data_IF_914854499798
#
_entry.id   IF_914854499798
#
_cell.length_a   1.000
_cell.length_b   1.000
_cell.length_c   1.000
_cell.angle_alpha   90.00
_cell.angle_beta   90.00
_cell.angle_gamma   90.00
#
_symmetry.space_group_name_H-M   'P 1'
#
loop_
_entity.id
_entity.type
_entity.pdbx_description
1 polymer ?
#
# COMPACT_ATOMS: atom_id res chain seq x y z
N UNK A 1 -3.99 -19.28 -24.03
CA UNK A 1 -4.97 -18.90 -23.42
C UNK A 1 -4.41 -18.49 -21.50
N UNK A 2 -4.80 -17.47 -21.36
CA UNK A 2 -4.78 -16.82 -20.17
C UNK A 2 -5.35 -17.31 -18.86
N UNK A 3 -4.63 -18.37 -17.99
CA UNK A 3 -4.75 -18.91 -16.91
C UNK A 3 -5.57 -17.59 -15.30
N UNK A 4 -5.99 -17.87 -14.71
CA UNK A 4 -6.67 -17.56 -13.44
C UNK A 4 -6.58 -18.49 -12.45
N UNK A 5 -6.28 -17.88 -11.23
CA UNK A 5 -5.75 -18.64 -9.64
C UNK A 5 -7.27 -18.33 -9.23
N UNK A 6 -8.05 -19.33 -8.82
CA UNK A 6 -9.23 -18.79 -8.28
C UNK A 6 -8.65 -18.83 -6.62
N UNK A 7 -8.44 -19.94 -6.13
CA UNK A 7 -8.18 -19.96 -4.90
C UNK A 7 -6.60 -20.47 -4.61
N UNK A 8 -5.59 -20.22 -3.75
CA UNK A 8 -4.61 -20.67 -3.06
C UNK A 8 -5.22 -21.14 -1.43
N UNK A 9 -5.54 -22.71 -1.36
CA UNK A 9 -5.61 -22.51 -0.49
C UNK A 9 -5.00 -23.65 0.77
N UNK A 10 -3.99 -22.29 1.77
CA UNK A 10 -3.19 -22.73 3.03
C UNK A 10 -3.81 -23.73 3.92
N UNK A 11 -4.66 -24.92 3.78
CA UNK A 11 -4.77 -25.22 5.10
C UNK A 11 -3.45 -25.90 5.62
N UNK A 12 -3.68 -26.17 7.04
CA UNK A 12 -3.28 -26.55 8.01
C UNK A 12 -2.07 -27.74 7.77
N UNK A 13 -0.73 -27.60 7.51
CA UNK A 13 -0.46 -28.73 7.42
C UNK A 13 0.91 -28.63 6.18
N UNK A 14 0.89 -27.58 5.97
CA UNK A 14 2.18 -27.34 4.43
C UNK A 14 1.75 -27.63 3.52
N UNK A 15 0.62 -28.49 2.56
CA UNK A 15 0.50 -28.62 1.42
C UNK A 15 -0.30 -27.70 1.22
N UNK A 16 -0.20 -26.75 -0.11
CA UNK A 16 -0.57 -26.15 -0.76
C UNK A 16 -1.27 -26.46 -1.57
N UNK A 17 -2.62 -26.11 -2.06
CA UNK A 17 -3.35 -26.78 -3.43
C UNK A 17 -3.89 -25.54 -4.15
N UNK A 18 -3.43 -25.44 -5.58
CA UNK A 18 -3.25 -24.59 -6.34
C UNK A 18 -4.81 -25.11 -6.69
N UNK A 19 -5.73 -24.20 -7.41
CA UNK A 19 -6.62 -24.62 -8.32
C UNK A 19 -6.53 -23.95 -9.29
N UNK A 20 -7.14 -23.98 -10.73
CA UNK A 20 -7.36 -23.67 -12.30
C UNK A 20 -8.98 -23.95 -12.28
N UNK A 21 -10.08 -22.83 -12.13
CA UNK A 21 -11.17 -22.95 -12.13
C UNK A 21 -11.81 -23.79 -10.72
N UNK A 22 -12.39 -25.20 -11.47
CA UNK A 22 -12.79 -26.20 -10.02
C UNK A 22 -11.90 -27.09 -10.35
N UNK A 23 -10.46 -27.38 -10.92
CA UNK A 23 -9.94 -28.85 -10.57
C UNK A 23 -8.82 -28.13 -9.87
N UNK A 24 -7.88 -29.29 -9.79
CA UNK A 24 -6.51 -29.22 -8.97
C UNK A 24 -6.11 -28.53 -10.18
N UNK A 25 -4.63 -28.09 -9.95
CA UNK A 25 -3.64 -27.25 -11.02
C UNK A 25 -3.09 -29.33 -11.34
N UNK A 26 -2.67 -29.08 -12.33
CA UNK A 26 -1.54 -30.52 -12.76
C UNK A 26 -0.05 -29.74 -12.31
N UNK A 27 1.23 -31.05 -12.69
CA UNK A 27 2.19 -30.89 -12.37
C UNK A 27 2.73 -29.68 -12.96
N UNK A 28 2.40 -30.27 -14.31
CA UNK A 28 3.09 -28.92 -15.65
C UNK A 28 2.72 -27.68 -15.38
N UNK A 29 0.95 -27.48 -15.08
CA UNK A 29 0.65 -26.39 -14.65
C UNK A 29 1.45 -25.59 -13.31
N UNK A 30 1.88 -26.43 -12.10
CA UNK A 30 2.63 -26.01 -11.24
C UNK A 30 4.13 -25.01 -11.54
N UNK A 31 4.25 -25.99 -12.65
CA UNK A 31 6.12 -25.60 -12.62
C UNK A 31 6.06 -24.70 -14.10
N UNK A 32 4.69 -23.89 -14.59
CA UNK A 32 4.75 -23.18 -15.72
C UNK A 32 4.56 -21.77 -14.62
N UNK A 33 3.53 -21.56 -13.48
CA UNK A 33 3.13 -21.09 -12.77
C UNK A 33 4.86 -20.27 -11.88
N UNK A 34 5.43 -21.67 -11.15
CA UNK A 34 7.06 -21.88 -10.77
C UNK A 34 7.63 -20.39 -11.84
N UNK A 35 8.12 -21.44 -12.89
CA UNK A 35 8.71 -20.61 -14.07
C UNK A 35 8.55 -19.10 -14.02
N UNK A 36 7.43 -18.58 -13.86
CA UNK A 36 6.47 -17.40 -14.13
C UNK A 36 6.90 -16.45 -12.74
N UNK A 37 6.40 -16.81 -11.58
CA UNK A 37 7.52 -16.14 -10.30
C UNK A 37 8.56 -16.06 -10.35
N UNK A 38 9.56 -16.95 -10.92
CA UNK A 38 11.21 -17.06 -11.18
C UNK A 38 10.87 -16.01 -12.31
N UNK A 39 10.24 -15.93 -13.01
CA UNK A 39 10.90 -14.72 -14.27
C UNK A 39 10.62 -13.46 -13.90
N UNK A 40 9.44 -13.45 -12.74
CA UNK A 40 8.71 -11.96 -12.05
C UNK A 40 10.12 -11.57 -11.30
N UNK A 41 10.45 -12.37 -10.57
CA UNK A 41 11.80 -11.63 -9.81
C UNK A 41 13.05 -11.42 -10.36
N UNK A 42 13.46 -11.82 -11.14
CA UNK A 42 14.35 -11.36 -12.47
C UNK A 42 13.64 -10.31 -12.98
N UNK A 43 13.21 -10.43 -13.85
CA UNK A 43 12.98 -8.87 -13.96
C UNK A 43 12.73 -7.78 -13.45
N UNK A 44 12.39 -7.57 -11.97
CA UNK A 44 11.88 -6.71 -10.89
C UNK A 44 13.84 -6.48 -10.35
N UNK A 45 14.21 -7.65 -10.11
CA UNK A 45 15.66 -7.23 -9.90
C UNK A 45 16.44 -6.52 -10.86
N UNK A 46 16.53 -6.67 -11.75
CA UNK A 46 16.95 -6.51 -12.99
C UNK A 46 16.82 -4.63 -13.71
N UNK A 47 15.91 -4.91 -13.41
CA UNK A 47 14.70 -2.79 -13.04
C UNK A 47 15.63 -2.61 -12.07
N UNK A 48 15.46 -2.92 -10.84
CA UNK A 48 15.52 -2.47 -9.61
C UNK A 48 17.27 -2.05 -9.36
N UNK A 49 17.63 -2.99 -10.07
CA UNK A 49 19.46 -2.88 -10.45
C UNK A 49 20.26 -1.42 -11.11
N UNK A 50 18.85 -0.75 -12.30
CA UNK A 50 18.96 -0.30 -13.28
C UNK A 50 18.33 1.34 -13.09
N UNK A 51 17.01 1.35 -12.06
CA UNK A 51 16.70 2.15 -12.22
C UNK A 51 17.60 3.69 -12.29
N UNK A 52 16.70 4.68 -13.01
CA UNK A 52 17.37 5.96 -13.57
C UNK A 52 16.55 7.12 -13.23
N UNK A 53 15.42 6.84 -12.68
CA UNK A 53 14.49 7.89 -12.69
C UNK A 53 13.29 7.27 -11.84
N UNK A 54 12.27 8.46 -11.21
CA UNK A 54 11.33 8.51 -10.61
C UNK A 54 10.03 7.84 -11.75
N UNK A 55 10.15 7.86 -12.84
CA UNK A 55 8.82 7.34 -13.78
C UNK A 55 9.22 5.09 -13.54
N UNK A 56 10.08 4.67 -13.01
CA UNK A 56 10.42 3.13 -13.06
C UNK A 56 8.73 2.31 -12.56
N UNK A 57 8.32 1.66 -13.17
CA UNK A 57 6.93 0.65 -12.77
C UNK A 57 7.21 -0.72 -13.37
N UNK A 58 6.42 -1.40 -12.06
CA UNK A 58 6.39 -2.81 -12.48
C UNK A 58 5.63 -2.96 -13.52
N UNK A 59 5.36 -2.70 -14.48
CA UNK A 59 4.74 -2.94 -15.69
C UNK A 59 5.18 -3.05 -16.56
N UNK A 60 6.13 -1.87 -16.71
CA UNK A 60 7.23 -1.54 -17.38
C UNK A 60 8.10 -2.49 -17.53
N UNK A 61 8.90 -3.26 -16.19
CA UNK A 61 10.04 -3.54 -15.67
C UNK A 61 9.70 -5.04 -16.17
N UNK A 62 8.13 -5.47 -16.35
CA UNK A 62 7.68 -6.83 -16.48
C UNK A 62 7.50 -7.03 -18.47
N UNK A 63 7.05 -6.28 -18.80
CA UNK A 63 7.19 -5.99 -20.30
C UNK A 63 5.88 -6.85 -20.97
N UNK A 64 5.43 -5.86 -21.88
CA UNK A 64 4.25 -7.05 -22.58
C UNK A 64 4.32 -8.78 -22.58
N UNK A 65 5.42 -9.13 -23.09
CA UNK A 65 5.76 -10.52 -23.33
C UNK A 65 5.11 -11.69 -22.00
N UNK A 66 5.53 -10.98 -20.74
CA UNK A 66 5.42 -11.48 -19.15
C UNK A 66 3.72 -11.75 -19.42
N UNK A 67 2.85 -10.84 -19.65
CA UNK A 67 2.00 -10.59 -19.35
C UNK A 67 0.72 -11.94 -20.63
N UNK A 68 2.09 -11.76 -21.72
CA UNK A 68 1.02 -12.74 -22.43
C UNK A 68 1.11 -14.32 -22.37
N UNK A 69 1.91 -14.66 -21.23
CA UNK A 69 2.29 -15.91 -20.55
C UNK A 69 0.44 -16.21 -19.95
N UNK A 70 0.54 -17.66 -19.73
CA UNK A 70 -0.63 -17.93 -19.02
C UNK A 70 -0.92 -17.63 -17.75
N UNK A 71 0.30 -17.78 -16.92
CA UNK A 71 0.10 -17.34 -15.48
C UNK A 71 0.58 -15.12 -15.35
N UNK A 72 0.39 -14.33 -16.77
CA UNK A 72 1.52 -13.15 -16.36
C UNK A 72 0.53 -12.73 -15.59
N UNK A 73 -0.32 -12.53 -16.00
CA UNK A 73 -1.71 -11.41 -14.75
C UNK A 73 -1.71 -12.10 -13.57
N UNK A 74 -2.18 -13.45 -13.02
CA UNK A 74 -2.41 -14.35 -11.91
C UNK A 74 -0.63 -13.51 -11.20
N UNK A 75 0.48 -13.94 -11.67
CA UNK A 75 1.95 -13.14 -10.74
C UNK A 75 1.50 -11.93 -10.42
N UNK A 76 1.42 -10.95 -11.28
CA UNK A 76 1.63 -9.70 -11.20
C UNK A 76 0.40 -9.09 -10.38
N UNK A 77 -0.80 -9.92 -10.59
CA UNK A 77 -1.52 -9.49 -9.16
C UNK A 77 -1.76 -10.48 -7.60
N UNK A 78 -1.15 -11.31 -7.90
CA UNK A 78 -0.66 -11.93 -6.47
C UNK A 78 0.44 -11.22 -5.78
N UNK A 79 1.23 -10.44 -6.39
CA UNK A 79 2.04 -9.08 -5.83
C UNK A 79 2.07 -7.57 -5.62
N UNK A 80 1.18 -7.71 -6.74
CA UNK A 80 0.86 -6.21 -7.09
C UNK A 80 -0.24 -5.66 -6.02
N UNK A 81 -1.79 -6.34 -6.40
CA UNK A 81 -2.99 -6.11 -6.24
C UNK A 81 -3.55 -6.59 -4.75
N UNK A 82 -2.52 -8.23 -4.77
CA UNK A 82 -2.75 -8.90 -3.87
C UNK A 82 -1.88 -8.48 -2.19
N UNK A 83 -0.32 -8.37 -2.69
CA UNK A 83 0.78 -7.85 -1.98
C UNK A 83 0.53 -6.62 -1.69
N UNK A 84 0.52 -5.55 -2.54
CA UNK A 84 0.56 -4.26 -2.20
C UNK A 84 -0.30 -3.17 -2.21
N UNK A 85 -1.34 -3.77 -2.64
CA UNK A 85 -2.52 -3.24 -2.56
C UNK A 85 -2.42 -2.14 -4.24
N UNK A 86 -1.61 -2.41 -5.00
CA UNK A 86 -1.54 -1.47 -5.97
C UNK A 86 -1.72 -2.68 -7.64
N UNK A 87 -1.90 -2.19 -8.84
CA UNK A 87 -1.43 -2.69 -9.70
C UNK A 87 -0.08 -2.24 -10.61
N UNK A 88 0.57 -3.18 -11.08
CA UNK A 88 1.73 -3.07 -11.35
C UNK A 88 2.19 -1.66 -12.29
N UNK A 89 1.89 -1.17 -12.60
CA UNK A 89 1.93 0.20 -12.82
C UNK A 89 1.66 1.28 -12.07
N UNK A 90 1.36 0.94 -11.42
CA UNK A 90 1.30 2.08 -9.88
C UNK A 90 2.18 1.66 -8.73
N UNK A 91 3.10 0.96 -8.70
CA UNK A 91 4.44 0.84 -7.87
C UNK A 91 5.90 0.93 -8.80
N UNK A 92 7.03 0.75 -7.76
CA UNK A 92 7.94 0.70 -7.89
C UNK A 92 8.89 -0.23 -7.58
N UNK A 93 9.54 -0.76 -8.96
CA UNK A 93 10.26 -2.33 -9.06
C UNK A 93 11.72 -2.20 -7.56
N UNK A 94 11.76 -0.80 -7.43
CA UNK A 94 13.33 -0.62 -6.89
C UNK A 94 12.62 -0.80 -4.99
N UNK A 95 11.05 -0.25 -4.95
CA UNK A 95 10.77 -0.11 -3.16
C UNK A 95 9.97 -1.59 -3.12
N UNK A 96 9.72 -2.25 -4.35
CA UNK A 96 9.08 -3.84 -4.00
C UNK A 96 10.59 -4.98 -3.92
N UNK A 97 11.75 -4.78 -4.76
CA UNK A 97 12.85 -5.31 -4.65
C UNK A 97 13.18 -5.31 -2.96
N UNK A 98 13.26 -3.78 -2.55
CA UNK A 98 13.68 -3.53 -1.27
C UNK A 98 12.99 -3.69 -0.02
N UNK A 99 11.82 -4.40 -0.25
CA UNK A 99 10.82 -4.37 0.97
C UNK A 99 11.49 -5.31 1.65
N UNK A 100 11.49 -5.00 3.30
CA UNK A 100 11.82 -5.96 3.83
C UNK A 100 10.44 -6.77 4.92
N UNK A 101 10.99 -8.47 4.21
CA UNK A 101 9.45 -9.00 4.92
C UNK A 101 10.03 -8.95 6.37
N UNK A 102 8.54 -9.71 6.78
CA UNK A 102 8.58 -10.46 8.54
C UNK A 102 7.47 -11.39 8.55
N UNK A 103 8.06 -11.83 9.91
CA UNK A 103 7.02 -13.04 10.00
C UNK A 103 5.31 -12.65 10.32
N UNK A 104 4.76 -13.70 9.60
CA UNK A 104 3.11 -13.49 9.54
C UNK A 104 2.75 -13.84 11.09
N UNK A 105 2.11 -13.12 11.65
CA UNK A 105 1.57 -13.13 12.84
C UNK A 105 -0.01 -12.70 13.16
N UNK A 106 -0.52 -13.74 13.46
CA UNK A 106 -2.54 -13.77 13.69
C UNK A 106 -2.79 -13.23 15.27
N UNK A 107 -3.97 -12.25 15.67
CA UNK A 107 -4.62 -12.01 16.71
C UNK A 107 -5.49 -13.03 16.99
N UNK A 108 -5.64 -13.82 17.97
CA UNK A 108 -6.58 -14.39 18.04
C UNK A 108 -7.67 -13.73 18.61
N UNK A 109 -7.52 -12.70 19.40
CA UNK A 109 -8.53 -11.67 19.80
C UNK A 109 -9.28 -10.54 18.37
N UNK A 110 -8.19 -10.73 18.01
CA UNK A 110 -8.34 -9.58 16.34
C UNK A 110 -7.34 -8.75 17.11
N UNK A 111 -6.65 -7.79 15.46
CA UNK A 111 -6.10 -6.60 15.46
C UNK A 111 -6.75 -5.76 16.25
N UNK A 112 -7.90 -5.04 16.22
CA UNK A 112 -8.27 -3.75 16.99
C UNK A 112 -8.25 -4.20 18.61
N UNK A 113 -8.30 -5.19 19.26
CA UNK A 113 -7.91 -5.76 21.05
C UNK A 113 -6.58 -4.98 21.09
N UNK A 114 -5.18 -5.78 19.95
CA UNK A 114 -3.76 -4.99 20.32
C UNK A 114 -4.39 -3.10 20.10
N UNK A 115 -4.75 -2.59 19.26
CA UNK A 115 -5.22 -1.42 19.26
C UNK A 115 -5.53 -0.57 20.44
N UNK A 116 -6.55 -1.46 20.80
CA UNK A 116 -7.31 -0.87 22.01
C UNK A 116 -6.85 -1.12 23.68
N UNK A 117 -5.74 -1.72 23.70
CA UNK A 117 -4.82 -2.20 24.49
C UNK A 117 -4.08 -1.12 24.99
N UNK A 118 -3.02 -1.01 23.69
CA UNK A 118 -2.03 -0.10 23.64
C UNK A 118 -2.31 1.60 23.89
N UNK A 119 -3.38 1.87 23.58
CA UNK A 119 -3.98 3.29 23.42
C UNK A 119 -4.97 3.46 24.50
N UNK A 120 -4.93 2.58 25.44
CA UNK A 120 -5.75 2.68 26.92
C UNK A 120 -5.40 4.09 27.96
N UNK A 121 -4.03 4.54 27.57
CA UNK A 121 -3.79 5.45 28.75
C UNK A 121 -3.79 7.07 27.99
N UNK A 122 -4.35 6.65 26.42
CA UNK A 122 -4.36 8.28 25.65
C UNK A 122 -5.34 8.72 25.82
N UNK A 123 -5.57 10.05 25.97
CA UNK A 123 -7.16 10.46 25.87
C UNK A 123 -7.59 10.79 24.45
N UNK A 124 -8.69 9.92 23.90
CA UNK A 124 -8.92 9.80 22.77
C UNK A 124 -10.68 10.22 22.92
N UNK A 125 -10.65 11.47 22.09
CA UNK A 125 -11.66 12.46 21.74
C UNK A 125 -12.35 11.48 20.32
N UNK A 126 -13.26 10.48 20.23
CA UNK A 126 -14.12 10.25 19.16
C UNK A 126 -15.55 11.10 18.83
N UNK A 127 -15.69 10.68 17.05
CA UNK A 127 -16.50 11.69 16.68
C UNK A 127 -16.42 13.57 16.74
N UNK A 128 -15.08 13.30 16.95
CA UNK A 128 -14.65 14.83 16.84
C UNK A 128 -13.57 15.10 15.58
N UNK A 129 -14.89 15.47 14.17
CA UNK A 129 -14.01 15.80 12.75
C UNK A 129 -13.36 16.89 12.78
N UNK A 130 -12.37 16.95 12.68
CA UNK A 130 -11.35 18.22 12.52
C UNK A 130 -11.55 18.68 10.56
N UNK A 131 -11.70 19.98 11.04
CA UNK A 131 -12.05 20.61 9.73
C UNK A 131 -10.66 21.43 9.10
N UNK A 132 -9.98 21.98 9.69
CA UNK A 132 -9.05 23.00 9.78
C UNK A 132 -8.01 22.44 10.79
N UNK A 133 -6.65 22.82 10.56
CA UNK A 133 -5.52 22.68 10.90
C UNK A 133 -5.00 24.33 10.47
N UNK A 134 -4.95 25.03 11.37
CA UNK A 134 -4.03 26.09 11.25
C UNK A 134 -3.03 26.31 12.14
N UNK A 135 -1.91 26.52 11.09
CA UNK A 135 -0.51 26.70 11.47
C UNK A 135 0.10 28.31 11.45
N UNK A 136 -0.75 28.84 11.08
CA UNK A 136 -0.22 30.14 11.01
C UNK A 136 0.77 31.34 11.84
N UNK A 137 0.29 30.74 13.47
CA UNK A 137 0.77 31.37 14.68
C UNK A 137 1.36 30.72 15.52
N UNK A 138 1.46 31.65 16.65
CA UNK A 138 2.03 30.59 18.15
C UNK A 138 1.51 29.42 18.39
N UNK A 139 2.04 28.42 17.26
CA UNK A 139 1.30 27.04 17.59
C UNK A 139 0.34 26.69 16.75
N UNK A 140 -0.67 25.19 17.03
CA UNK A 140 -1.20 25.07 16.28
C UNK A 140 -2.90 25.10 16.79
N UNK A 141 -3.88 25.62 16.20
CA UNK A 141 -4.92 25.57 16.30
C UNK A 141 -5.74 24.61 15.13
N UNK A 142 -6.59 23.17 15.80
CA UNK A 142 -6.95 22.35 15.32
C UNK A 142 -8.66 22.87 15.43
N UNK A 143 -9.90 23.01 14.40
CA UNK A 143 -10.62 23.25 14.35
C UNK A 143 -11.80 21.99 13.90
N UNK A 144 -12.31 22.36 14.77
CA UNK A 144 -13.42 20.58 14.78
C UNK A 144 -15.03 21.16 14.84
N UNK A 145 -15.67 20.36 14.54
CA UNK A 145 -17.35 20.49 14.97
C UNK A 145 -17.79 21.07 16.28
N UNK A 146 -16.76 20.74 16.70
CA UNK A 146 -16.68 20.98 18.63
C UNK A 146 -16.14 22.24 18.97
N UNK A 147 -16.07 22.77 18.49
CA UNK A 147 -15.09 23.75 19.10
C UNK A 147 -13.25 23.75 18.15
N UNK A 148 -12.60 24.95 18.69
CA UNK A 148 -11.31 25.15 18.74
C UNK A 148 -10.17 24.36 19.78
N UNK A 149 -9.23 23.51 19.44
CA UNK A 149 -8.31 22.96 20.45
C UNK A 149 -7.21 23.62 19.85
N UNK A 150 -6.59 23.76 21.15
CA UNK A 150 -4.87 24.94 20.97
C UNK A 150 -4.13 24.21 21.60
N UNK A 151 -2.84 24.06 20.91
CA UNK A 151 -1.82 23.52 21.18
C UNK A 151 -0.50 23.72 20.36
N UNK A 152 0.77 23.46 21.06
CA UNK A 152 1.94 23.80 20.83
C UNK A 152 2.65 23.09 19.11
N UNK A 153 1.97 21.81 19.13
CA UNK A 153 2.29 20.91 18.36
C UNK A 153 1.23 20.05 18.13
N UNK A 154 1.07 19.79 16.68
CA UNK A 154 0.09 18.65 15.86
C UNK A 154 0.99 17.53 15.45
N UNK A 155 0.52 15.95 15.43
CA UNK A 155 0.89 15.27 15.14
C UNK A 155 0.16 14.24 14.43
N UNK A 156 0.36 14.47 12.65
CA UNK A 156 -0.42 14.08 11.65
C UNK A 156 -0.96 12.71 11.12
N UNK A 157 -1.47 12.03 11.48
CA UNK A 157 -1.78 10.61 11.27
C UNK A 157 -2.93 10.13 10.07
N UNK A 158 -3.57 11.47 9.31
CA UNK A 158 -4.56 11.05 8.92
C UNK A 158 -3.77 9.93 7.40
N UNK A 159 -4.70 9.44 6.84
CA UNK A 159 -4.63 8.52 5.94
C UNK A 159 -3.75 8.97 4.44
N UNK A 160 -2.74 8.47 3.49
CA UNK A 160 -2.43 9.28 2.51
C UNK A 160 -3.09 9.74 1.38
N UNK A 161 -4.31 9.12 1.37
CA UNK A 161 -5.86 9.10 0.28
C UNK A 161 -6.28 10.42 1.23
N UNK A 162 -6.61 10.61 2.47
CA UNK A 162 -7.29 11.59 2.72
C UNK A 162 -5.95 12.94 2.40
N UNK A 163 -4.63 12.84 2.85
CA UNK A 163 -3.95 14.10 2.28
C UNK A 163 -3.91 14.30 1.02
N UNK A 164 -4.22 13.21 -0.32
CA UNK A 164 -4.19 13.65 -1.64
C UNK A 164 -5.41 14.42 -1.96
N UNK A 165 -6.45 14.14 -1.30
CA UNK A 165 -7.87 14.77 -1.59
C UNK A 165 -7.71 16.37 -0.54
N UNK A 166 -6.87 16.56 0.06
CA UNK A 166 -6.90 17.25 0.65
C UNK A 166 -6.98 18.80 -0.32
N UNK A 167 -8.19 19.72 -0.59
CA UNK A 167 -8.13 21.05 -1.36
C UNK A 167 -9.55 21.25 -0.82
N UNK A 168 -9.15 23.20 -0.50
CA UNK A 168 -10.09 24.40 -0.28
C UNK A 168 -11.18 24.05 -0.43
N UNK A 169 -11.78 23.47 -1.70
CA UNK A 169 -13.07 24.05 -2.27
C UNK A 169 -13.99 22.31 -2.04
N UNK A 170 -13.29 21.28 -1.31
CA UNK A 170 -13.85 19.89 -1.30
C UNK A 170 -14.36 20.21 -0.06
N UNK A 171 -14.45 20.42 0.83
CA UNK A 171 -14.83 20.37 2.24
C UNK A 171 -14.70 19.48 3.24
N UNK A 172 -13.36 18.99 2.90
CA UNK A 172 -12.51 18.28 3.27
C UNK A 172 -11.56 18.76 4.65
N UNK A 173 -10.82 18.18 5.02
CA UNK A 173 -9.79 18.76 6.57
C UNK A 173 -8.86 19.52 5.42
N UNK A 174 -8.50 20.90 5.87
CA UNK A 174 -7.77 21.85 5.08
C UNK A 174 -6.57 21.89 6.40
N UNK A 175 -5.49 22.18 6.11
CA UNK A 175 -4.45 22.86 6.58
C UNK A 175 -3.81 24.17 5.97
N UNK A 176 -3.54 25.02 6.95
CA UNK A 176 -2.92 25.94 6.77
C UNK A 176 -1.91 26.37 6.95
N UNK A 177 -0.43 25.87 6.00
CA UNK A 177 0.56 25.97 6.49
C UNK A 177 1.09 27.18 6.85
N UNK A 178 2.70 27.61 7.60
CA UNK A 178 3.00 28.84 7.80
C UNK A 178 3.04 29.21 6.91
N UNK A 179 2.77 30.45 6.15
CA UNK A 179 3.59 31.22 5.00
C UNK A 179 5.59 30.71 4.97
N UNK A 180 5.44 30.35 3.80
CA UNK A 180 6.73 30.20 3.66
C UNK A 180 7.56 31.02 3.33
N UNK A 181 8.30 32.15 4.12
CA UNK A 181 9.29 32.97 4.19
C UNK A 181 9.92 32.70 2.47
N UNK A 182 9.06 33.60 1.76
CA UNK A 182 10.25 34.09 0.01
C UNK A 182 11.39 32.92 -0.16
N UNK A 183 11.08 31.67 -0.79
CA UNK A 183 12.05 31.46 -1.46
C UNK A 183 12.06 31.85 -3.11
N UNK A 184 12.64 32.79 -3.05
CA UNK A 184 13.27 33.36 -4.23
C UNK A 184 13.89 32.42 -4.97
N UNK A 185 14.16 31.57 -6.17
CA UNK A 185 14.53 31.05 -6.65
C UNK A 185 15.06 32.23 -8.17
N UNK A 186 15.80 33.19 -7.18
CA UNK A 186 16.78 33.27 -8.47
C UNK A 186 18.20 32.43 -9.48
#
# INVERSE_FOLDING_TARGET
>A
MLKTMVFMYIETLGNRDLFVGSREATEEEYRDLRKTYDLFDKKLEASAKKATGDDDNARTALGEDFFKRPWGYTVASNWGVWGMAQNSKDYSPVDWWNSVGGGQHYCREGYGTLVAHYDQSVPVSLGTWVKEIDWQGDGVKVITLSGTIKARAAILTVSVGVLAFMDKSSGQLHIIPMRSSNLLLA
#
